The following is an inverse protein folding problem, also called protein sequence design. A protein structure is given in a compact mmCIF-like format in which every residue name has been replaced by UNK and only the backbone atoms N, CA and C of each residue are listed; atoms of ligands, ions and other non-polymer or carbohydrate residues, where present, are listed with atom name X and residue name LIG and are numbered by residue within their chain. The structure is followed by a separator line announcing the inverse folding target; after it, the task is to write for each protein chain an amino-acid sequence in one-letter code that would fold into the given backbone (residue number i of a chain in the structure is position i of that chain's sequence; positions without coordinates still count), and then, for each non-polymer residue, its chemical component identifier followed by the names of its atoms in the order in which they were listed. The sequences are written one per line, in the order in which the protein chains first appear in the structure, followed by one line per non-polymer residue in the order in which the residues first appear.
data_IF_715100787251
#
_entry.id   IF_715100787251
#
_cell.length_a   1.000
_cell.length_b   1.000
_cell.length_c   1.000
_cell.angle_alpha   90.00
_cell.angle_beta   90.00
_cell.angle_gamma   90.00
#
_symmetry.space_group_name_H-M   'P 1'
#
loop_
_entity.id
_entity.type
_entity.pdbx_description
1 polymer ?
#
# COMPACT_ATOMS: atom_id res chain seq x y z
N UNK A 1 -10.81 -16.27 0.52
CA UNK A 1 -9.36 -16.33 -0.31
C UNK A 1 -9.63 -15.69 -1.82
N UNK A 2 -9.00 -15.23 -2.13
CA UNK A 2 -9.30 -14.47 -3.96
C UNK A 2 -9.61 -15.60 -5.30
N UNK A 3 -10.36 -14.87 -6.02
CA UNK A 3 -11.05 -16.27 -6.90
C UNK A 3 -9.37 -16.19 -8.24
N UNK A 4 -8.99 -15.39 -8.19
CA UNK A 4 -7.67 -15.04 -9.16
C UNK A 4 -6.52 -16.19 -8.76
N UNK A 5 -6.40 -17.15 -9.88
CA UNK A 5 -4.99 -17.63 -9.12
C UNK A 5 -3.33 -17.05 -9.01
N UNK A 6 -3.47 -16.17 -9.79
CA UNK A 6 -1.80 -15.27 -9.14
C UNK A 6 -2.31 -14.48 -8.27
N UNK A 7 -3.03 -13.60 -7.71
CA UNK A 7 -3.66 -13.52 -6.11
C UNK A 7 -3.64 -14.57 -5.31
N UNK A 8 -3.84 -16.16 -5.30
CA UNK A 8 -4.17 -17.19 -4.47
C UNK A 8 -2.87 -17.31 -4.60
N UNK A 9 -1.54 -17.45 -5.91
CA UNK A 9 -0.41 -17.89 -5.49
C UNK A 9 0.59 -16.34 -4.43
N UNK A 10 0.45 -15.07 -4.66
CA UNK A 10 1.03 -14.10 -4.25
C UNK A 10 0.42 -14.05 -2.46
N UNK A 11 -1.22 -14.71 -2.34
CA UNK A 11 -1.43 -14.69 -0.72
C UNK A 11 -0.35 -15.56 -0.11
N UNK A 12 -0.28 -17.12 -1.06
CA UNK A 12 0.28 -18.09 0.06
C UNK A 12 1.25 -17.97 0.16
N UNK A 13 2.11 -17.57 -0.80
CA UNK A 13 3.28 -16.54 -0.79
C UNK A 13 3.78 -15.63 0.47
N UNK A 14 2.79 -14.74 0.83
CA UNK A 14 2.99 -13.76 1.88
C UNK A 14 2.69 -14.75 3.03
N UNK A 15 1.77 -15.77 3.01
CA UNK A 15 1.53 -16.77 4.37
C UNK A 15 2.73 -17.27 4.92
N UNK A 16 3.43 -17.98 3.93
CA UNK A 16 4.44 -19.10 4.23
C UNK A 16 5.73 -17.97 4.65
N UNK A 17 5.39 -16.91 3.97
CA UNK A 17 6.62 -15.75 4.52
C UNK A 17 6.56 -15.36 6.31
N UNK A 18 5.44 -14.95 6.63
CA UNK A 18 4.97 -14.86 7.90
C UNK A 18 5.67 -16.18 9.03
N UNK A 19 5.08 -17.58 8.08
CA UNK A 19 4.94 -18.67 9.07
C UNK A 19 6.51 -19.05 9.33
N UNK A 20 6.90 -18.85 8.14
CA UNK A 20 8.34 -19.46 7.97
C UNK A 20 10.00 -18.80 8.13
N UNK A 21 9.81 -17.24 8.20
CA UNK A 21 11.23 -16.64 8.03
C UNK A 21 10.64 -16.05 9.80
N UNK A 22 9.33 -16.02 10.24
CA UNK A 22 9.28 -15.43 11.70
C UNK A 22 8.02 -15.60 12.90
N UNK A 23 8.00 -17.22 12.59
CA UNK A 23 7.21 -18.02 13.22
C UNK A 23 5.49 -17.61 13.62
N UNK A 24 5.51 -16.15 12.64
CA UNK A 24 3.78 -15.85 13.49
C UNK A 24 2.93 -16.43 13.29
N UNK A 25 1.77 -16.27 14.08
CA UNK A 25 0.77 -17.29 13.79
C UNK A 25 -0.36 -16.60 13.49
N UNK A 26 -1.67 -16.78 13.68
CA UNK A 26 -2.87 -16.07 13.21
C UNK A 26 -3.14 -15.09 12.28
N UNK A 27 -1.95 -15.72 10.93
CA UNK A 27 -1.88 -14.75 9.86
C UNK A 27 -3.03 -14.24 8.99
N UNK A 28 -4.02 -13.08 9.02
CA UNK A 28 -4.86 -12.65 8.36
C UNK A 28 -4.36 -11.41 7.62
N UNK A 29 -4.83 -11.52 6.63
CA UNK A 29 -5.15 -10.30 5.36
C UNK A 29 -6.67 -10.18 5.15
N UNK A 30 -6.84 -8.45 5.35
CA UNK A 30 -7.70 -8.10 5.33
C UNK A 30 -7.63 -6.94 3.81
N UNK A 31 -8.76 -7.20 3.09
CA UNK A 31 -8.51 -6.69 2.02
C UNK A 31 -9.91 -5.36 2.27
N UNK A 32 -9.58 -3.69 1.80
CA UNK A 32 -9.82 -2.64 1.58
C UNK A 32 -10.51 -1.78 0.60
N UNK A 33 -11.29 -1.30 -0.16
CA UNK A 33 -11.45 -0.57 -1.45
C UNK A 33 -10.97 0.71 -0.86
N UNK A 34 -9.93 1.49 -1.54
CA UNK A 34 -9.63 2.28 -0.66
C UNK A 34 -9.87 3.41 -1.78
N UNK A 35 -10.84 4.56 -1.86
CA UNK A 35 -10.94 5.73 -2.93
C UNK A 35 -9.50 6.21 -3.32
N UNK A 36 -9.50 6.67 -4.70
CA UNK A 36 -8.67 7.70 -5.01
C UNK A 36 -9.37 8.93 -5.11
N UNK A 37 -9.42 9.78 -4.57
CA UNK A 37 -9.94 11.10 -4.83
C UNK A 37 -10.73 11.87 -3.86
N UNK A 38 -11.52 12.76 -4.06
CA UNK A 38 -12.68 13.34 -2.81
C UNK A 38 -13.44 13.06 -2.90
N UNK A 39 -13.80 11.60 -4.30
CA UNK A 39 -15.69 11.83 -4.31
C UNK A 39 -16.45 11.09 -3.61
N UNK A 40 -15.95 9.86 -2.60
CA UNK A 40 -16.93 9.40 -1.29
C UNK A 40 -17.72 11.04 -0.68
N UNK A 41 -18.14 10.12 -0.54
CA UNK A 41 -19.54 11.27 -0.02
C UNK A 41 -19.20 10.96 1.79
N UNK A 42 -19.25 9.49 2.35
CA UNK A 42 -18.64 9.74 3.85
C UNK A 42 -17.08 10.58 4.01
N UNK A 43 -17.28 11.27 5.20
CA UNK A 43 -16.63 11.96 5.59
C UNK A 43 -14.85 11.25 5.40
N UNK A 44 -15.04 10.18 6.71
CA UNK A 44 -13.80 9.23 6.52
C UNK A 44 -12.92 8.73 5.22
N UNK A 45 -14.04 8.05 5.14
CA UNK A 45 -13.12 7.93 2.94
C UNK A 45 -12.70 8.64 2.44
N UNK A 46 -13.88 10.02 2.05
CA UNK A 46 -13.14 11.25 1.45
C UNK A 46 -11.66 11.44 2.05
N UNK A 47 -11.35 11.72 3.25
CA UNK A 47 -9.95 11.65 3.88
C UNK A 47 -9.07 10.82 3.53
N UNK A 48 -9.16 9.41 3.66
CA UNK A 48 -8.66 8.56 2.94
C UNK A 48 -7.94 8.52 1.80
N UNK A 49 -9.63 8.81 0.69
CA UNK A 49 -8.94 9.18 -1.03
C UNK A 49 -8.38 10.25 -0.47
N UNK A 50 -8.59 11.31 -0.18
CA UNK A 50 -7.48 12.61 -0.35
C UNK A 50 -5.97 12.23 -0.32
N UNK A 51 -5.71 11.64 0.84
CA UNK A 51 -4.26 11.27 0.79
C UNK A 51 -3.66 10.42 0.32
N UNK A 52 -4.30 9.10 -0.19
CA UNK A 52 -4.44 7.72 -1.32
C UNK A 52 -4.00 9.03 -2.41
N UNK A 53 -4.82 9.89 -2.92
CA UNK A 53 -4.69 10.59 -4.08
C UNK A 53 -3.46 11.66 -4.02
N UNK A 54 -2.88 12.47 -3.12
CA UNK A 54 -1.47 13.24 -2.92
C UNK A 54 -0.18 12.28 -2.73
N UNK A 55 -0.79 10.96 -2.23
CA UNK A 55 0.49 10.18 -2.61
C UNK A 55 0.62 9.13 -3.98
N UNK A 56 -0.50 8.98 -4.79
CA UNK A 56 -0.69 8.88 -5.58
C UNK A 56 0.59 10.36 -6.84
N UNK A 57 0.14 11.48 -6.79
CA UNK A 57 0.38 12.40 -7.27
C UNK A 57 1.81 12.72 -6.60
N UNK A 58 2.65 12.41 -5.84
CA UNK A 58 3.70 12.53 -5.48
C UNK A 58 4.81 11.57 -6.15
N UNK A 59 4.48 10.03 -6.17
CA UNK A 59 5.02 9.11 -6.62
C UNK A 59 4.95 8.67 -8.31
N UNK A 60 3.86 9.27 -8.71
CA UNK A 60 3.82 8.83 -10.14
C UNK A 60 4.96 9.97 -11.08
N UNK A 61 5.52 11.04 -10.86
CA UNK A 61 6.60 11.06 -11.26
C UNK A 61 7.66 10.23 -11.35
N UNK A 62 8.27 9.05 -10.53
CA UNK A 62 8.71 8.33 -10.39
C UNK A 62 8.86 7.06 -11.53
N UNK A 63 7.88 7.34 -11.82
CA UNK A 63 7.42 6.56 -13.57
C UNK A 63 8.08 7.67 -14.54
N UNK A 64 8.75 8.11 -14.71
CA UNK A 64 9.35 8.49 -15.50
C UNK A 64 10.98 8.77 -16.21
N UNK A 65 11.62 9.20 -17.18
CA UNK A 65 13.28 8.84 -16.97
C UNK A 65 13.64 7.32 -17.29
N UNK A 66 15.26 7.39 -16.16
CA UNK A 66 15.98 6.38 -16.01
C UNK A 66 15.14 4.60 -16.22
N UNK A 67 13.97 4.73 -15.35
CA UNK A 67 13.31 3.13 -15.19
C UNK A 67 12.67 3.08 -16.83
N UNK A 68 12.24 4.07 -17.10
CA UNK A 68 11.41 3.65 -18.25
C UNK A 68 11.78 3.36 -19.34
N UNK A 69 13.06 4.41 -19.77
CA UNK A 69 13.60 4.20 -20.92
C UNK A 69 14.94 3.23 -20.86
N UNK A 70 14.86 2.81 -19.40
CA UNK A 70 15.74 1.30 -19.64
C UNK A 70 15.05 0.02 -19.87
N UNK A 71 13.59 0.22 -20.15
CA UNK A 71 12.05 -0.70 -20.78
C UNK A 71 12.03 -0.19 -22.33
N UNK A 72 12.92 0.52 -22.62
CA UNK A 72 12.92 1.29 -24.19
C UNK A 72 11.64 2.19 -24.42
N UNK A 73 10.95 2.72 -23.36
CA UNK A 73 9.77 3.75 -23.32
C UNK A 73 10.68 4.89 -23.22
N UNK A 74 10.57 5.94 -24.30
CA UNK A 74 10.77 6.96 -24.35
C UNK A 74 10.70 7.91 -23.77
N UNK A 75 11.59 8.89 -23.14
CA UNK A 75 11.12 10.15 -21.85
C UNK A 75 10.17 11.21 -22.53
N UNK A 76 9.66 11.39 -23.77
CA UNK A 76 9.11 12.10 -23.97
C UNK A 76 7.81 11.72 -23.84
N UNK A 77 7.25 10.35 -24.19
CA UNK A 77 5.95 9.22 -24.40
C UNK A 77 5.88 9.50 -22.66
N UNK A 78 6.76 9.14 -22.06
CA UNK A 78 6.69 8.81 -20.16
C UNK A 78 6.14 10.02 -19.24
N UNK A 79 6.35 11.20 -20.16
CA UNK A 79 6.03 12.55 -19.50
C UNK A 79 4.63 13.11 -20.03
N UNK A 80 4.16 12.59 -21.38
CA UNK A 80 3.32 12.39 -21.90
C UNK A 80 1.90 12.04 -21.62
N UNK A 81 2.40 10.66 -20.52
CA UNK A 81 1.60 9.84 -19.89
C UNK A 81 1.49 10.55 -18.36
N UNK A 82 2.80 10.41 -17.97
CA UNK A 82 2.24 11.50 -16.44
C UNK A 82 1.60 12.79 -16.48
N UNK A 83 1.75 13.27 -17.20
CA UNK A 83 0.74 14.30 -17.48
C UNK A 83 -0.60 13.96 -17.59
N UNK A 84 -0.99 13.21 -18.24
CA UNK A 84 -2.38 12.64 -18.63
C UNK A 84 -2.93 11.78 -16.99
N UNK A 85 -1.96 10.93 -16.15
CA UNK A 85 -2.09 10.76 -14.98
C UNK A 85 -2.85 11.67 -14.09
N UNK A 86 -2.20 12.88 -13.85
CA UNK A 86 -2.12 14.09 -13.41
C UNK A 86 -3.35 14.94 -13.86
N UNK A 87 -3.63 15.01 -14.69
CA UNK A 87 -5.10 15.49 -15.48
C UNK A 87 -6.38 14.85 -14.82
N UNK A 88 -6.17 13.15 -14.97
CA UNK A 88 -6.98 12.39 -14.78
C UNK A 88 -7.24 12.49 -13.15
N UNK A 89 -6.36 12.39 -12.31
CA UNK A 89 -6.29 12.70 -10.84
C UNK A 89 -6.97 13.76 -10.11
N UNK A 90 -7.47 14.37 -11.10
CA UNK A 90 -8.26 15.97 -10.81
C UNK A 90 -9.46 15.88 -11.01
N UNK A 91 -10.07 14.96 -11.86
CA UNK A 91 -11.39 14.72 -12.33
C UNK A 91 -11.91 13.66 -11.34
N UNK A 92 -12.45 14.07 -10.18
CA UNK A 92 -13.59 13.60 -9.55
C UNK A 92 -14.42 13.16 -9.77
N UNK A 93 -14.98 13.08 -11.06
CA UNK A 93 -16.16 12.32 -11.31
C UNK A 93 -16.13 10.99 -11.68
N UNK A 94 -14.94 10.42 -12.08
CA UNK A 94 -14.66 9.00 -12.07
C UNK A 94 -13.92 8.40 -10.12
N UNK A 95 -14.54 7.74 -9.83
CA UNK A 95 -14.57 7.31 -8.88
C UNK A 95 -13.97 5.93 -8.83
N UNK A 96 -12.53 5.98 -8.76
CA UNK A 96 -11.61 5.24 -8.61
C UNK A 96 -10.98 4.69 -6.92
N UNK A 97 -10.68 3.28 -7.10
CA UNK A 97 -10.33 2.93 -6.29
C UNK A 97 -9.16 1.98 -6.06
N UNK A 98 -8.19 1.79 -5.19
CA UNK A 98 -7.35 0.70 -5.16
C UNK A 98 -8.01 -0.05 -3.79
N UNK A 99 -7.55 -1.57 -4.16
CA UNK A 99 -7.35 -2.81 -3.23
C UNK A 99 -6.09 -2.75 -2.05
N UNK A 100 -6.77 -2.18 -1.45
CA UNK A 100 -5.20 -2.71 -0.12
C UNK A 100 -5.26 -3.85 0.35
N UNK A 101 -4.40 -4.49 0.75
CA UNK A 101 -3.94 -5.83 1.18
C UNK A 101 -3.51 -5.09 2.75
N UNK A 102 -4.35 -5.34 3.63
CA UNK A 102 -3.77 -5.25 5.54
C UNK A 102 -3.47 -6.80 5.86
N UNK A 103 -2.38 -7.05 5.99
CA UNK A 103 -1.32 -7.99 6.49
C UNK A 103 -1.01 -7.35 7.67
N UNK A 104 -1.89 -8.96 8.76
CA UNK A 104 -1.22 -8.55 10.12
C UNK A 104 -1.05 -10.41 10.56
N UNK A 105 -0.13 -10.20 11.74
CA UNK A 105 -0.35 -11.82 12.77
C UNK A 105 0.64 -11.63 13.74
N UNK A 106 0.24 -12.37 14.48
CA UNK A 106 0.75 -12.84 15.63
C UNK A 106 2.02 -13.22 16.37
N UNK A 107 3.51 -12.32 16.90
CA UNK A 107 4.38 -13.43 17.15
C UNK A 107 3.54 -13.83 18.23
N UNK A 108 4.63 -15.29 18.23
CA UNK A 108 4.44 -16.01 19.23
C UNK A 108 4.90 -15.45 20.51
N UNK A 109 4.34 -16.27 22.11
CA UNK A 109 4.42 -15.80 23.20
C UNK A 109 5.93 -16.02 23.93
N UNK A 110 6.37 -17.32 22.85
CA UNK A 110 7.78 -17.59 23.33
C UNK A 110 9.15 -17.69 22.44
N UNK A 111 8.50 -16.52 21.18
CA UNK A 111 9.88 -15.66 20.60
C UNK A 111 11.10 -15.01 20.88
N UNK A 112 11.62 -15.38 20.58
CA UNK A 112 12.97 -14.50 21.46
C UNK A 112 12.57 -13.19 22.29
N UNK A 113 13.17 -12.53 22.99
CA UNK A 113 13.23 -10.89 22.91
C UNK A 113 14.33 -10.30 21.86
N UNK A 114 13.05 -10.03 21.19
CA UNK A 114 14.95 -8.99 20.16
C UNK A 114 15.01 -7.71 21.25
N UNK A 115 15.86 -7.24 21.31
CA UNK A 115 15.79 -6.06 22.43
C UNK A 115 15.10 -4.83 21.60
N UNK A 116 14.08 -4.21 22.65
CA UNK A 116 13.51 -3.05 22.46
C UNK A 116 13.92 -1.80 21.77
N UNK A 117 14.77 -1.86 20.81
CA UNK A 117 15.67 -0.77 20.21
C UNK A 117 14.52 -0.03 19.28
N UNK A 118 13.15 0.09 19.29
CA UNK A 118 12.08 0.80 18.29
C UNK A 118 12.31 2.13 18.82
N UNK A 119 12.17 3.33 18.37
CA UNK A 119 12.16 4.68 18.49
C UNK A 119 11.12 4.91 19.37
N UNK A 120 10.70 4.87 20.15
CA UNK A 120 9.00 5.07 20.47
C UNK A 120 8.66 4.56 21.77
N UNK A 121 9.22 3.79 22.81
CA UNK A 121 8.82 3.57 24.13
C UNK A 121 9.52 4.70 25.14
N UNK A 122 8.59 5.78 25.00
CA UNK A 122 8.59 6.59 26.20
C UNK A 122 7.95 5.46 27.28
N UNK A 123 8.74 5.29 28.28
CA UNK A 123 8.38 4.83 29.78
C UNK A 123 7.84 6.15 30.19
N UNK A 124 6.60 6.25 30.61
CA UNK A 124 5.55 7.17 31.68
C UNK A 124 5.52 5.98 32.54
N UNK A 125 6.04 6.19 33.79
CA UNK A 125 6.18 5.30 35.38
C UNK A 125 5.77 6.61 35.98
N UNK A 126 4.66 6.51 36.85
CA UNK A 126 3.90 7.43 37.73
C UNK A 126 4.82 7.56 38.93
N UNK A 127 5.70 7.90 39.38
CA UNK A 127 5.13 8.03 41.18
C UNK A 127 5.58 10.19 41.28
#
# INVERSE_FOLDING_TARGET
MPKDDKLKAFYELVVEAFAGLAGFKDIRCEVKKIPVGTWPKDKTQRLIGLYLKEAVEQVAPAFTGKPFEARGIPRVESEVWLATVMNELKDNTKHRYLNFYFWYAQKPLDAPEHDHAGPGSSSEDEV
#
